data_IF_366752085432
#
_entry.id   IF_366752085432
#
_cell.length_a   1.000
_cell.length_b   1.000
_cell.length_c   1.000
_cell.angle_alpha   90.00
_cell.angle_beta   90.00
_cell.angle_gamma   90.00
#
_symmetry.space_group_name_H-M   'P 1'
#
loop_
_entity.id
_entity.type
_entity.pdbx_description
1 polymer ?
#
# COMPACT_ATOMS: atom_id res chain seq x y z
N UNK A 1 -17.55 -13.39 23.62
CA UNK A 1 -17.82 -11.94 23.85
C UNK A 1 -16.84 -10.93 23.96
N UNK A 2 -16.43 -10.02 23.41
CA UNK A 2 -15.86 -8.64 23.27
C UNK A 2 -14.93 -8.43 23.96
N UNK A 3 -13.35 -8.79 23.52
CA UNK A 3 -12.01 -8.04 24.13
C UNK A 3 -11.82 -6.91 23.60
N UNK A 4 -12.15 -6.64 22.03
CA UNK A 4 -12.32 -5.49 20.70
C UNK A 4 -13.24 -4.60 21.17
N UNK A 5 -13.48 -4.62 21.96
CA UNK A 5 -15.31 -3.02 21.84
C UNK A 5 -14.59 -2.17 22.97
N UNK A 6 -13.29 -2.23 23.78
CA UNK A 6 -12.72 -1.29 25.12
C UNK A 6 -12.13 -0.27 24.64
N UNK A 7 -11.37 -1.29 23.30
CA UNK A 7 -9.84 -0.29 23.08
C UNK A 7 -9.81 0.68 21.79
N UNK A 8 -11.43 0.81 21.34
CA UNK A 8 -11.73 1.68 20.58
C UNK A 8 -12.55 2.76 21.11
N UNK A 9 -13.09 3.11 21.83
CA UNK A 9 -13.54 3.87 22.66
C UNK A 9 -12.49 5.00 23.07
N UNK A 10 -10.99 3.82 23.73
CA UNK A 10 -9.99 5.23 24.34
C UNK A 10 -9.07 6.02 23.31
N UNK A 11 -9.30 5.52 22.08
CA UNK A 11 -8.98 6.06 21.06
C UNK A 11 -9.10 6.98 20.89
N UNK A 12 -10.34 6.77 20.18
CA UNK A 12 -10.87 8.15 19.58
C UNK A 12 -11.03 9.29 20.63
N UNK A 13 -11.28 8.70 21.67
CA UNK A 13 -10.85 10.09 23.17
C UNK A 13 -9.72 10.32 23.10
N UNK A 14 -8.68 9.53 22.71
CA UNK A 14 -7.47 10.57 22.61
C UNK A 14 -6.81 11.39 21.47
N UNK A 15 -7.96 10.94 19.97
CA UNK A 15 -7.68 11.75 18.73
C UNK A 15 -8.13 12.90 19.14
N UNK A 16 -9.43 12.55 19.62
CA UNK A 16 -10.05 14.12 19.97
C UNK A 16 -9.40 14.90 20.67
N UNK A 17 -9.10 14.75 21.95
CA UNK A 17 -8.25 15.70 22.47
C UNK A 17 -6.91 15.86 22.21
N UNK A 18 -6.11 15.49 21.19
CA UNK A 18 -5.16 15.87 20.25
C UNK A 18 -5.73 17.20 19.15
N UNK A 19 -6.34 16.43 18.64
CA UNK A 19 -7.28 17.54 17.52
C UNK A 19 -7.84 19.14 18.40
N UNK A 20 -8.48 19.08 19.61
CA UNK A 20 -8.58 20.40 20.42
C UNK A 20 -7.40 21.26 20.68
N UNK A 21 -6.24 20.14 21.36
CA UNK A 21 -5.54 21.05 21.41
C UNK A 21 -4.78 21.30 20.52
N UNK A 22 -4.66 20.94 19.14
CA UNK A 22 -3.85 21.63 18.17
C UNK A 22 -4.75 22.53 17.76
N UNK A 23 -6.03 22.73 17.52
CA UNK A 23 -6.73 23.83 17.43
C UNK A 23 -6.34 25.29 18.05
N UNK A 24 -6.53 24.62 19.55
CA UNK A 24 -6.59 25.73 20.26
C UNK A 24 -4.84 26.55 20.13
N UNK A 25 -3.70 25.93 19.63
CA UNK A 25 -2.70 26.14 19.72
C UNK A 25 -2.87 26.86 18.44
N UNK A 26 -3.17 26.83 17.32
CA UNK A 26 -3.21 27.22 16.07
C UNK A 26 -4.59 28.43 16.47
N UNK A 27 -5.16 28.83 17.04
CA UNK A 27 -6.10 29.77 17.31
C UNK A 27 -5.10 30.80 18.08
N UNK A 28 -4.08 30.21 18.69
CA UNK A 28 -3.49 31.50 19.35
C UNK A 28 -2.06 31.76 18.68
N UNK A 29 -1.63 31.57 17.40
CA UNK A 29 -0.69 31.56 16.29
C UNK A 29 -1.09 32.65 15.14
N UNK A 30 -2.16 31.99 14.84
CA UNK A 30 -2.52 33.24 13.89
C UNK A 30 -4.22 33.29 13.29
N UNK A 31 -4.86 34.22 13.74
CA UNK A 31 -6.15 34.81 13.40
C UNK A 31 -6.29 34.73 12.30
N UNK A 32 -5.68 34.49 10.93
CA UNK A 32 -5.95 34.48 9.56
C UNK A 32 -6.31 33.21 9.39
N UNK A 33 -6.30 31.57 9.90
CA UNK A 33 -6.70 31.32 9.18
C UNK A 33 -7.90 30.81 9.63
N UNK A 34 -8.80 29.74 8.23
CA UNK A 34 -9.83 29.59 8.48
C UNK A 34 -10.33 29.06 9.13
N UNK A 35 -11.32 29.19 9.71
CA UNK A 35 -12.04 28.30 10.89
C UNK A 35 -12.36 26.47 10.63
N UNK A 36 -12.79 26.93 9.21
CA UNK A 36 -12.92 24.90 8.59
C UNK A 36 -11.48 24.12 8.80
N UNK A 37 -10.49 25.38 7.94
CA UNK A 37 -8.84 24.76 8.11
C UNK A 37 -8.20 24.22 9.18
N UNK A 38 -8.36 25.21 10.48
CA UNK A 38 -7.99 24.65 11.88
C UNK A 38 -8.82 23.48 12.42
N UNK A 39 -10.15 23.34 11.87
CA UNK A 39 -10.53 21.79 12.64
C UNK A 39 -10.28 20.30 11.60
N UNK A 40 -9.56 21.03 10.35
CA UNK A 40 -9.55 20.16 9.75
C UNK A 40 -7.45 19.62 9.82
N UNK A 41 -7.28 20.36 10.52
CA UNK A 41 -5.39 20.20 10.61
C UNK A 41 -6.04 19.51 12.35
N UNK A 42 -6.47 20.23 13.20
CA UNK A 42 -6.87 19.18 14.22
C UNK A 42 -6.87 17.39 14.20
N UNK A 43 -8.34 17.56 13.49
CA UNK A 43 -8.64 15.97 12.82
C UNK A 43 -7.48 15.24 12.45
N UNK A 44 -6.61 15.84 11.25
CA UNK A 44 -5.32 15.09 11.19
C UNK A 44 -4.85 14.82 11.66
N UNK A 45 -4.16 15.60 12.68
CA UNK A 45 -3.33 15.54 13.96
C UNK A 45 -3.33 14.26 15.14
N UNK A 46 -5.06 14.40 15.66
CA UNK A 46 -5.16 13.81 16.12
C UNK A 46 -5.25 12.13 15.50
N UNK A 47 -5.44 12.28 14.03
CA UNK A 47 -5.69 10.92 13.36
C UNK A 47 -4.26 10.25 13.50
N UNK A 48 -3.40 11.00 13.17
CA UNK A 48 -1.61 10.72 12.91
C UNK A 48 -1.10 10.34 14.65
N UNK A 49 -1.70 10.75 15.96
CA UNK A 49 -1.24 10.88 17.20
C UNK A 49 -2.08 9.51 17.36
N UNK A 50 -2.98 9.13 17.32
CA UNK A 50 -3.81 8.03 17.08
C UNK A 50 -2.87 6.88 16.82
N UNK A 51 -2.17 7.21 15.24
CA UNK A 51 -1.63 5.76 14.92
C UNK A 51 -0.86 5.50 14.98
N UNK A 52 0.40 6.41 15.70
CA UNK A 52 1.52 6.66 16.25
C UNK A 52 1.21 5.92 17.46
N UNK A 53 0.58 5.47 17.79
CA UNK A 53 0.30 4.78 19.34
C UNK A 53 -0.13 3.04 19.03
N UNK A 54 -0.65 2.79 17.76
CA UNK A 54 -0.20 1.74 17.27
C UNK A 54 0.57 1.15 16.40
N UNK A 55 1.68 1.78 16.84
CA UNK A 55 3.12 1.59 16.52
C UNK A 55 3.78 0.26 17.34
N UNK A 56 4.31 -0.39 17.00
CA UNK A 56 5.38 -1.61 18.07
C UNK A 56 6.20 -0.40 18.51
N UNK A 57 6.86 -0.72 20.07
CA UNK A 57 8.19 0.08 20.62
C UNK A 57 9.27 0.48 19.71
N UNK A 58 9.61 -0.94 18.80
CA UNK A 58 10.80 -0.46 18.03
C UNK A 58 10.32 0.52 16.71
N UNK A 59 9.27 0.70 16.41
CA UNK A 59 8.93 1.50 15.01
C UNK A 59 8.54 3.03 15.99
N UNK A 60 8.21 3.03 16.95
CA UNK A 60 8.61 4.38 17.16
C UNK A 60 9.77 4.74 18.00
N UNK A 61 10.36 4.00 18.64
CA UNK A 61 11.75 4.24 18.25
C UNK A 61 12.95 4.93 17.41
N UNK A 62 12.49 4.22 16.22
CA UNK A 62 12.91 4.57 15.00
C UNK A 62 12.52 5.73 14.31
N UNK A 63 11.12 6.80 14.84
CA UNK A 63 10.57 8.05 14.88
C UNK A 63 11.90 8.93 15.67
N UNK A 64 12.13 8.22 16.74
CA UNK A 64 12.30 9.57 17.79
C UNK A 64 13.73 9.59 17.43
N UNK A 65 14.28 8.10 16.43
CA UNK A 65 15.85 8.38 15.90
C UNK A 65 15.90 9.23 14.64
N UNK A 66 14.68 9.51 13.87
CA UNK A 66 14.90 10.75 13.00
C UNK A 66 14.62 12.18 13.02
N UNK A 67 14.08 12.49 14.56
CA UNK A 67 13.65 14.05 15.14
C UNK A 67 14.19 14.90 14.06
N UNK A 68 15.89 14.63 13.50
CA UNK A 68 16.07 16.13 13.02
C UNK A 68 15.08 15.84 11.83
N UNK A 69 14.93 14.74 10.82
CA UNK A 69 14.71 15.23 9.54
C UNK A 69 13.01 15.09 9.53
N UNK A 70 12.38 15.02 10.34
CA UNK A 70 10.54 14.83 10.65
C UNK A 70 10.29 16.36 10.02
N UNK A 71 10.65 17.28 10.45
CA UNK A 71 10.12 18.34 9.52
C UNK A 71 9.93 18.44 8.09
N UNK A 72 11.00 17.98 7.35
CA UNK A 72 11.11 18.03 6.49
C UNK A 72 10.13 16.55 5.61
N UNK A 73 10.29 15.63 6.32
CA UNK A 73 9.18 14.85 5.83
C UNK A 73 7.45 15.35 6.62
N UNK A 74 7.04 15.77 7.39
CA UNK A 74 6.01 16.72 7.47
C UNK A 74 5.65 17.50 6.25
N UNK A 75 6.43 17.74 5.76
CA UNK A 75 6.72 19.28 4.71
C UNK A 75 6.15 18.47 3.30
N UNK A 76 6.71 17.12 3.32
CA UNK A 76 6.70 16.41 1.77
C UNK A 76 5.29 15.81 2.24
N UNK A 77 4.14 15.24 3.68
CA UNK A 77 3.42 14.83 3.60
C UNK A 77 1.98 15.54 3.17
N UNK A 78 2.41 16.85 4.31
CA UNK A 78 1.28 18.18 3.90
C UNK A 78 0.92 18.77 2.15
N UNK A 79 2.73 18.37 1.52
CA UNK A 79 2.68 18.52 0.08
C UNK A 79 1.83 17.42 -0.90
N UNK A 80 2.20 16.15 -0.34
CA UNK A 80 1.24 15.11 -0.80
C UNK A 80 -0.40 14.98 -0.84
N UNK A 81 -0.53 15.54 0.64
CA UNK A 81 -2.34 15.68 1.09
C UNK A 81 -2.77 16.45 0.06
N UNK A 82 -2.43 17.82 0.17
CA UNK A 82 -2.62 18.75 -0.91
C UNK A 82 -2.61 18.91 -2.11
N UNK A 83 -1.96 17.79 -2.85
CA UNK A 83 -2.06 17.82 -4.20
C UNK A 83 -3.05 16.65 -4.20
N UNK A 84 -3.21 15.17 -3.30
CA UNK A 84 -4.51 14.48 -3.31
C UNK A 84 -5.75 15.16 -3.24
N UNK A 85 -5.77 16.31 -2.30
CA UNK A 85 -7.12 17.06 -2.12
C UNK A 85 -7.37 18.05 -3.29
N UNK A 86 -6.87 18.38 -3.95
CA UNK A 86 -6.96 18.80 -5.34
C UNK A 86 -6.85 17.81 -6.16
N UNK A 87 -6.35 16.73 -6.48
CA UNK A 87 -7.87 16.15 -7.42
C UNK A 87 -8.76 15.67 -7.29
N UNK A 88 -8.91 15.45 -6.16
CA UNK A 88 -10.20 15.45 -5.83
C UNK A 88 -11.51 16.26 -6.07
N UNK A 89 -10.96 17.93 -5.37
CA UNK A 89 -11.69 18.64 -5.83
C UNK A 89 -11.97 18.68 -7.25
N UNK A 90 -10.92 18.69 -8.20
CA UNK A 90 -10.60 18.94 -9.58
C UNK A 90 -12.49 17.54 -10.23
N UNK A 91 -12.15 16.64 -10.19
CA UNK A 91 -12.80 15.29 -9.76
C UNK A 91 -14.14 15.70 -9.42
N UNK A 92 -14.51 16.33 -8.01
CA UNK A 92 -15.62 16.40 -7.74
C UNK A 92 -16.49 18.09 -8.81
N UNK A 93 -15.79 18.32 -9.33
CA UNK A 93 -16.30 19.70 -10.20
C UNK A 93 -16.74 19.24 -11.51
N UNK A 94 -16.78 17.92 -11.72
CA UNK A 94 -17.32 17.38 -12.90
C UNK A 94 -18.90 16.72 -12.55
N UNK A 95 -19.04 16.81 -11.48
CA UNK A 95 -19.90 16.58 -10.77
C UNK A 95 -21.58 17.53 -10.57
N UNK A 96 -22.13 18.63 -11.90
CA UNK A 96 -22.97 19.01 -11.20
C UNK A 96 -23.39 19.66 -12.92
N UNK A 97 -24.15 18.49 -13.80
CA UNK A 97 -24.94 18.88 -14.80
C UNK A 97 -26.22 18.13 -15.15
N UNK A 98 -27.28 17.72 -15.29
CA UNK A 98 -28.08 16.87 -15.78
C UNK A 98 -28.04 15.88 -17.10
N UNK A 99 -28.44 15.22 -17.36
CA UNK A 99 -27.37 14.47 -18.75
C UNK A 99 -28.41 14.60 -20.11
N UNK A 100 -27.55 14.54 -21.19
CA UNK A 100 -27.90 14.28 -22.30
C UNK A 100 -27.26 12.33 -22.88
N UNK A 101 -28.11 12.17 -22.93
CA UNK A 101 -28.05 10.43 -23.97
C UNK A 101 -27.80 10.75 -24.85
N UNK A 102 -26.35 9.88 -24.64
CA UNK A 102 -25.84 9.94 -25.99
C UNK A 102 -24.73 8.39 -25.68
N UNK A 103 -25.17 7.60 -26.69
CA UNK A 103 -24.63 6.20 -26.25
C UNK A 103 -23.48 5.49 -26.19
N UNK A 104 -22.67 4.54 -25.48
CA UNK A 104 -21.70 3.69 -25.21
C UNK A 104 -20.59 3.53 -26.29
N UNK A 105 -19.74 4.82 -25.78
CA UNK A 105 -18.30 4.74 -26.14
C UNK A 105 -17.50 4.10 -24.94
N UNK A 106 -17.36 3.10 -25.06
CA UNK A 106 -15.90 2.55 -24.48
C UNK A 106 -15.11 3.80 -23.17
N UNK A 107 -15.45 3.82 -21.66
CA UNK A 107 -14.31 3.80 -20.63
C UNK A 107 -13.97 2.51 -20.63
N UNK A 108 -12.84 2.70 -21.39
CA UNK A 108 -11.62 1.32 -21.21
C UNK A 108 -11.41 1.85 -19.66
N UNK A 109 -10.99 0.60 -19.02
CA UNK A 109 -10.80 0.33 -17.58
C UNK A 109 -9.42 1.32 -17.02
N UNK A 110 -9.10 1.42 -15.88
CA UNK A 110 -7.95 2.36 -15.61
C UNK A 110 -6.94 1.63 -16.07
N UNK A 111 -6.07 2.11 -16.98
CA UNK A 111 -4.59 1.11 -17.39
C UNK A 111 -3.94 0.70 -16.67
N UNK A 112 -3.91 -0.42 -16.07
CA UNK A 112 -2.60 -1.00 -14.66
C UNK A 112 -1.36 0.08 -15.57
N UNK A 113 -0.54 0.70 -14.29
CA UNK A 113 0.35 1.27 -14.56
C UNK A 113 1.42 0.75 -15.27
N UNK A 114 2.11 1.15 -15.96
CA UNK A 114 3.46 0.74 -17.00
C UNK A 114 4.25 0.27 -16.47
N UNK A 115 5.05 -0.79 -16.65
CA UNK A 115 6.92 -1.44 -15.81
C UNK A 115 7.66 0.05 -15.26
N UNK A 116 7.08 0.73 -16.17
CA UNK A 116 8.36 2.03 -16.02
C UNK A 116 7.54 2.89 -15.39
N UNK A 117 6.40 3.02 -14.98
CA UNK A 117 5.63 4.17 -13.59
C UNK A 117 6.21 3.49 -12.60
N UNK A 118 6.57 1.69 -12.05
CA UNK A 118 6.67 1.25 -11.17
C UNK A 118 8.11 1.18 -11.15
N UNK A 119 8.85 1.49 -11.61
CA UNK A 119 10.35 1.77 -11.31
C UNK A 119 10.52 3.09 -10.62
N UNK A 120 9.49 3.81 -10.65
CA UNK A 120 9.95 5.71 -10.15
C UNK A 120 8.90 5.34 -8.84
N UNK A 121 8.24 4.32 -8.32
CA UNK A 121 7.58 4.55 -6.79
C UNK A 121 8.56 3.80 -5.82
N UNK A 122 8.22 3.96 -4.65
CA UNK A 122 8.58 2.94 -3.52
C UNK A 122 7.62 2.13 -3.95
N UNK A 123 8.66 0.92 -2.93
CA UNK A 123 8.38 -0.26 -3.96
C UNK A 123 7.20 -0.99 -2.22
N UNK A 124 7.28 -0.32 -1.09
CA UNK A 124 6.50 -0.38 0.09
C UNK A 124 4.84 -0.16 -0.16
N UNK A 125 5.26 0.95 -1.52
CA UNK A 125 3.91 1.90 -1.80
C UNK A 125 2.65 0.63 -2.38
N UNK A 126 3.28 -0.53 -3.44
CA UNK A 126 2.40 -0.85 -4.36
C UNK A 126 2.68 -2.44 -4.28
N UNK A 127 4.01 -2.27 -3.40
CA UNK A 127 4.54 -4.20 -3.36
C UNK A 127 3.60 -4.76 -2.01
N UNK A 128 3.77 -4.20 -0.42
CA UNK A 128 2.90 -4.26 0.36
C UNK A 128 4.20 -4.93 1.52
N UNK A 129 4.18 -5.50 2.40
CA UNK A 129 5.09 -5.77 3.15
C UNK A 129 6.06 -6.60 2.24
N UNK A 130 7.29 -5.61 2.57
CA UNK A 130 8.13 -6.54 2.12
C UNK A 130 9.44 -6.88 2.72
N UNK A 131 10.34 -7.86 2.72
CA UNK A 131 11.30 -8.24 3.56
C UNK A 131 12.99 -8.90 2.94
N UNK A 132 13.87 -8.32 3.24
CA UNK A 132 15.03 -8.76 2.78
C UNK A 132 15.07 -10.36 3.55
N UNK A 133 16.35 -11.28 3.26
CA UNK A 133 16.60 -12.09 3.04
C UNK A 133 17.17 -12.25 4.54
N UNK A 134 17.74 -11.61 5.28
CA UNK A 134 17.91 -11.35 6.98
C UNK A 134 16.65 -12.03 7.67
N UNK A 135 15.65 -10.94 7.14
CA UNK A 135 14.45 -11.10 8.13
C UNK A 135 13.68 -12.87 7.70
N UNK A 136 13.44 -13.00 6.53
CA UNK A 136 13.09 -14.42 6.22
C UNK A 136 13.82 -15.67 6.59
N UNK A 137 14.92 -15.72 6.86
CA UNK A 137 15.59 -16.22 8.02
C UNK A 137 15.46 -16.38 9.39
N UNK A 138 15.03 -15.36 10.27
CA UNK A 138 15.13 -15.33 11.13
C UNK A 138 13.78 -15.70 11.46
N UNK A 139 12.79 -14.65 10.71
CA UNK A 139 10.87 -14.83 11.30
C UNK A 139 10.60 -16.01 10.55
N UNK A 140 11.18 -16.47 9.30
CA UNK A 140 10.40 -17.34 8.52
C UNK A 140 10.82 -18.99 8.67
N UNK A 141 12.02 -18.75 9.12
CA UNK A 141 13.54 -19.84 8.68
C UNK A 141 13.03 -20.35 7.88
N UNK A 142 13.21 -19.65 6.06
CA UNK A 142 13.91 -19.53 5.41
C UNK A 142 15.18 -19.36 5.06
N UNK A 143 16.10 -20.45 4.86
CA UNK A 143 17.44 -20.33 4.39
C UNK A 143 17.91 -19.79 3.86
N UNK A 144 18.75 -18.94 3.37
CA UNK A 144 19.28 -17.86 2.32
C UNK A 144 19.46 -18.95 1.07
N UNK A 145 20.06 -19.90 1.05
CA UNK A 145 20.65 -21.23 0.10
C UNK A 145 18.98 -21.50 -0.34
N UNK A 146 18.13 -21.83 0.15
CA UNK A 146 16.73 -22.05 -0.04
C UNK A 146 16.07 -20.85 -0.73
N UNK A 147 16.06 -19.86 -0.29
CA UNK A 147 15.45 -18.70 -0.74
C UNK A 147 16.39 -18.35 -2.64
N UNK A 148 17.26 -18.41 -2.40
CA UNK A 148 18.16 -17.83 -3.73
C UNK A 148 18.11 -19.26 -4.60
N UNK A 149 17.59 -20.66 -4.28
CA UNK A 149 17.64 -21.73 -5.36
C UNK A 149 16.04 -21.57 -5.71
N UNK A 150 15.15 -20.97 -5.20
CA UNK A 150 13.79 -20.99 -5.42
C UNK A 150 13.64 -19.52 -6.05
N UNK A 151 14.21 -18.40 -5.39
CA UNK A 151 14.31 -17.03 -7.15
C UNK A 151 15.05 -17.47 -8.44
N UNK A 152 15.84 -18.64 -8.45
CA UNK A 152 16.70 -18.63 -9.59
C UNK A 152 15.43 -19.69 -10.60
N UNK A 153 14.83 -20.53 -9.81
CA UNK A 153 13.81 -21.53 -10.36
C UNK A 153 12.94 -20.28 -10.69
N UNK A 154 12.02 -19.45 -10.84
CA UNK A 154 11.05 -18.31 -10.54
C UNK A 154 10.61 -18.99 -9.30
N UNK A 155 10.38 -19.47 -8.49
CA UNK A 155 9.03 -20.27 -7.49
C UNK A 155 9.18 -18.75 -6.33
N UNK A 156 9.90 -17.81 -6.54
CA UNK A 156 9.51 -16.26 -5.88
C UNK A 156 10.04 -15.11 -6.55
N UNK A 157 9.11 -14.77 -6.34
CA UNK A 157 9.12 -13.19 -6.90
C UNK A 157 10.00 -12.29 -6.01
N UNK A 158 11.24 -11.88 -6.62
CA UNK A 158 12.61 -11.02 -5.82
C UNK A 158 12.03 -9.08 -6.84
N UNK A 159 12.01 -8.52 -5.85
CA UNK A 159 11.91 -7.29 -6.28
C UNK A 159 13.12 -6.45 -5.85
N UNK A 160 13.32 -5.63 -6.47
CA UNK A 160 15.11 -4.60 -6.72
C UNK A 160 14.66 -3.35 -6.21
N UNK A 161 15.17 -3.16 -4.83
CA UNK A 161 15.40 -2.23 -4.10
C UNK A 161 16.45 -1.73 -4.18
N UNK A 162 16.60 -0.28 -4.95
CA UNK A 162 17.61 0.68 -5.54
C UNK A 162 18.50 -0.96 -6.58
N UNK A 163 19.83 -0.53 -6.79
CA UNK A 163 21.11 -1.07 -7.70
C UNK A 163 21.21 -2.84 -7.25
N UNK A 164 21.80 -2.94 -6.17
CA UNK A 164 21.93 -4.30 -5.96
C UNK A 164 21.18 -4.87 -4.49
N UNK A 165 20.25 -4.29 -4.10
CA UNK A 165 19.24 -5.20 -3.14
C UNK A 165 18.03 -5.99 -3.65
N UNK A 166 18.19 -6.83 -2.91
CA UNK A 166 16.82 -7.47 -3.33
C UNK A 166 15.67 -7.44 -2.23
N UNK A 167 14.22 -7.56 -2.09
CA UNK A 167 13.59 -7.25 -1.34
C UNK A 167 12.22 -8.44 -1.80
N UNK A 168 11.70 -9.19 -0.95
CA UNK A 168 11.15 -10.60 -0.91
C UNK A 168 9.34 -9.84 -0.65
N UNK A 169 8.31 -9.87 -1.26
CA UNK A 169 6.90 -9.64 -0.41
C UNK A 169 6.67 -10.47 0.01
N UNK A 170 6.00 -10.53 1.44
CA UNK A 170 5.62 -11.45 2.16
C UNK A 170 4.43 -11.99 2.09
N UNK A 171 3.50 -11.62 1.13
CA UNK A 171 2.44 -12.00 0.88
C UNK A 171 2.71 -13.45 0.00
N UNK A 172 3.92 -13.91 -0.64
CA UNK A 172 4.15 -14.71 -1.74
C UNK A 172 4.75 -15.91 -0.67
N UNK A 173 4.33 -15.91 0.84
CA UNK A 173 4.70 -17.14 1.37
C UNK A 173 3.83 -17.28 2.33
N UNK A 174 3.53 -19.10 2.85
CA UNK A 174 2.72 -19.40 3.73
C UNK A 174 3.44 -20.34 4.17
N UNK A 175 3.62 -20.46 5.51
CA UNK A 175 4.30 -21.51 6.66
C UNK A 175 6.27 -21.69 5.87
N UNK A 176 6.51 -20.44 5.67
CA UNK A 176 7.95 -20.38 5.18
C UNK A 176 8.16 -21.46 3.84
N UNK A 177 7.01 -21.47 2.57
CA UNK A 177 7.11 -22.00 1.45
C UNK A 177 6.58 -20.80 0.57
N UNK A 178 7.11 -20.79 -0.66
CA UNK A 178 6.13 -19.84 -1.63
C UNK A 178 5.04 -20.81 -2.23
N UNK A 179 4.18 -19.69 -2.18
CA UNK A 179 2.79 -20.06 -2.87
C UNK A 179 2.96 -21.23 -4.15
N UNK A 180 2.71 -22.29 -4.39
CA UNK A 180 2.13 -22.77 -5.81
C UNK A 180 1.46 -21.84 -6.95
N UNK A 181 1.89 -21.94 -7.91
CA UNK A 181 1.92 -21.46 -9.34
C UNK A 181 2.41 -20.14 -9.35
N UNK A 182 3.19 -19.60 -8.18
CA UNK A 182 4.29 -18.26 -8.43
C UNK A 182 5.17 -18.32 -10.15
N UNK A 183 5.33 -19.61 -10.17
CA UNK A 183 6.14 -20.33 -11.14
C UNK A 183 5.78 -19.79 -12.76
N UNK A 184 4.75 -20.22 -12.65
CA UNK A 184 3.42 -20.65 -14.07
C UNK A 184 3.40 -18.88 -14.42
N UNK A 185 2.61 -17.97 -13.13
CA UNK A 185 2.57 -16.53 -13.58
C UNK A 185 3.79 -16.04 -14.31
N UNK A 186 4.61 -15.96 -13.24
CA UNK A 186 5.99 -15.51 -13.67
C UNK A 186 6.92 -16.09 -15.11
N UNK A 187 5.99 -17.69 -15.83
CA UNK A 187 7.09 -17.85 -17.04
C UNK A 187 5.82 -16.98 -18.02
N UNK A 188 4.89 -16.61 -17.45
CA UNK A 188 3.82 -15.54 -18.71
C UNK A 188 4.07 -14.10 -18.40
N UNK A 189 4.20 -13.74 -17.25
CA UNK A 189 4.33 -11.99 -17.30
C UNK A 189 5.95 -12.20 -16.55
N UNK A 190 6.67 -12.02 -17.37
CA UNK A 190 8.11 -12.16 -17.38
C UNK A 190 8.73 -10.61 -16.27
N UNK A 191 8.01 -9.87 -16.48
CA UNK A 191 8.47 -8.92 -15.57
C UNK A 191 8.19 -9.10 -14.02
N UNK A 192 8.99 -8.87 -13.28
CA UNK A 192 8.60 -9.30 -11.48
C UNK A 192 8.13 -7.97 -11.23
N UNK A 193 7.76 -6.74 -10.98
CA UNK A 193 6.94 -5.89 -10.98
C UNK A 193 5.81 -6.41 -10.84
N UNK A 194 5.70 -6.49 -12.34
CA UNK A 194 4.63 -6.27 -13.14
C UNK A 194 3.54 -7.48 -12.83
N UNK A 195 3.86 -8.60 -12.61
CA UNK A 195 3.27 -10.09 -11.99
C UNK A 195 2.81 -9.79 -10.88
N UNK A 196 3.97 -9.35 -9.64
CA UNK A 196 4.00 -8.53 -8.15
C UNK A 196 2.52 -7.88 -8.55
N UNK A 197 2.42 -7.27 -9.01
CA UNK A 197 1.20 -5.69 -9.07
C UNK A 197 0.41 -6.28 -9.63
N UNK A 198 0.12 -7.80 -10.75
CA UNK A 198 -1.02 -8.11 -10.90
C UNK A 198 -1.50 -9.44 -9.90
N UNK A 199 -0.55 -9.91 -8.93
CA UNK A 199 -1.23 -10.75 -8.17
C UNK A 199 -1.72 -10.12 -6.51
N UNK A 200 -1.54 -9.04 -6.40
CA UNK A 200 -1.61 -8.13 -5.06
C UNK A 200 -2.94 -7.37 -5.61
N UNK A 201 -3.91 -7.44 -6.81
CA UNK A 201 -4.63 -6.49 -7.27
C UNK A 201 -6.06 -7.59 -7.82
N UNK A 202 -7.36 -6.77 -7.44
CA UNK A 202 -7.88 -7.85 -8.64
C UNK A 202 -8.22 -7.93 -9.75
N UNK A 203 -8.59 -8.71 -10.34
CA UNK A 203 -8.23 -9.03 -11.55
C UNK A 203 -9.60 -9.06 -11.92
N UNK A 204 -9.96 -8.44 -13.31
CA UNK A 204 -11.29 -8.55 -14.27
C UNK A 204 -11.46 -10.24 -14.67
N UNK A 205 -10.26 -10.66 -14.89
CA UNK A 205 -10.19 -12.13 -15.21
C UNK A 205 -10.56 -13.37 -14.11
N UNK A 206 -10.72 -12.95 -12.84
CA UNK A 206 -10.46 -13.51 -11.52
C UNK A 206 -12.22 -13.25 -11.52
N UNK A 207 -13.41 -12.33 -11.64
CA UNK A 207 -14.29 -11.94 -11.15
C UNK A 207 -13.93 -10.52 -9.98
N UNK A 208 -12.74 -10.41 -10.34
CA UNK A 208 -12.58 -9.14 -9.23
C UNK A 208 -11.71 -9.41 -8.01
N UNK A 209 -11.71 -10.80 -8.07
CA UNK A 209 -10.74 -11.74 -7.24
C UNK A 209 -9.09 -11.45 -7.17
N UNK A 210 -8.37 -11.22 -6.08
CA UNK A 210 -6.80 -11.24 -5.38
C UNK A 210 -6.15 -12.48 -6.09
N UNK A 211 -5.78 -12.16 -7.04
CA UNK A 211 -5.09 -13.76 -7.91
C UNK A 211 -4.02 -14.22 -6.65
N UNK A 212 -3.45 -13.80 -5.67
CA UNK A 212 -2.41 -14.46 -4.59
C UNK A 212 -3.28 -14.84 -3.68
N UNK A 213 -4.44 -14.37 -3.62
CA UNK A 213 -5.82 -15.19 -2.56
C UNK A 213 -5.99 -16.29 -3.01
N UNK A 214 -6.18 -16.50 -4.16
CA UNK A 214 -6.89 -17.39 -5.30
C UNK A 214 -5.42 -18.76 -4.81
N UNK A 215 -4.18 -18.11 -5.02
CA UNK A 215 -2.95 -19.48 -5.14
C UNK A 215 -3.06 -20.37 -3.78
N UNK A 216 -3.25 -18.88 -2.60
CA UNK A 216 -3.33 -19.23 -1.85
C UNK A 216 -4.25 -20.54 -1.28
N UNK A 217 -5.39 -20.44 -1.98
CA UNK A 217 -6.36 -21.60 -1.76
C UNK A 217 -6.33 -22.95 -2.80
N UNK A 218 -4.91 -23.08 -3.31
CA UNK A 218 -5.03 -23.72 -4.43
C UNK A 218 -5.05 -23.99 -5.58
N UNK A 219 -6.00 -22.93 -5.74
CA UNK A 219 -6.52 -22.93 -7.00
C UNK A 219 -5.24 -22.22 -8.38
N UNK A 220 -4.59 -22.99 -8.48
CA UNK A 220 -3.61 -22.62 -9.65
C UNK A 220 -4.04 -22.44 -11.14
N UNK A 221 -4.78 -23.45 -11.43
CA UNK A 221 -5.02 -23.43 -12.81
C UNK A 221 -5.49 -22.46 -13.39
N UNK A 222 -6.76 -21.57 -12.26
CA UNK A 222 -7.95 -20.70 -12.70
C UNK A 222 -6.61 -19.10 -12.55
N UNK A 223 -5.88 -19.33 -11.78
CA UNK A 223 -4.67 -18.44 -12.01
C UNK A 223 -3.90 -18.07 -13.25
N UNK A 224 -3.54 -19.16 -13.42
CA UNK A 224 -2.64 -19.27 -14.82
C UNK A 224 -3.43 -19.11 -15.74
N UNK A 225 -4.47 -19.27 -15.90
CA UNK A 225 -5.28 -19.43 -17.21
C UNK A 225 -5.88 -17.54 -17.19
N UNK A 226 -5.66 -16.85 -16.21
CA UNK A 226 -5.85 -15.31 -16.11
C UNK A 226 -4.98 -14.39 -16.79
N UNK A 227 -3.86 -15.32 -16.24
CA UNK A 227 -2.34 -15.13 -16.38
C UNK A 227 -2.17 -14.54 -17.71
N UNK A 228 -2.57 -15.54 -18.27
CA UNK A 228 -2.18 -15.98 -20.02
C UNK A 228 -2.88 -15.08 -21.04
N UNK A 229 -3.94 -14.44 -20.34
CA UNK A 229 -5.11 -13.29 -20.79
C UNK A 229 -4.53 -12.15 -20.45
N UNK A 230 -4.17 -11.68 -19.67
CA UNK A 230 -3.40 -10.61 -18.97
C UNK A 230 -1.85 -10.78 -19.39
N UNK A 231 -1.48 -11.13 -19.81
CA UNK A 231 0.21 -11.15 -20.36
C UNK A 231 0.15 -10.43 -21.18
N UNK A 232 1.39 -9.49 -21.41
CA UNK A 232 1.57 -8.37 -22.60
C UNK A 232 2.07 -9.24 -23.83
N UNK A 233 1.94 -9.38 -24.13
CA UNK A 233 2.08 -10.46 -25.84
C UNK A 233 3.63 -9.61 -26.68
#
# INVERSE_FOLDING_TARGET
>A
MNRFQIQGLKQDDFAEMVAEDVERALAHYDEAINKPTMVSVGKIAGSIASAVTLLSPKHQRAIDAIHADLPGLASKFVRALAAEAARRSEAGIAGVTNPPTTPLADVEPPSLPKSDDLESMLIEDWAGRVAGSTYLEEHLRIARSTLHRWQRRGEVIALRKGGRKHVFPLAQFVDGRPVAGIRDVLSLITNPRLAWLWLTRPSAQLDGRVPIDLLRQDQVDEVVEAARVFAPG
#
